data_IF_113153680173
#
_entry.id   IF_113153680173
#
_cell.length_a   1.000
_cell.length_b   1.000
_cell.length_c   1.000
_cell.angle_alpha   90.00
_cell.angle_beta   90.00
_cell.angle_gamma   90.00
#
_symmetry.space_group_name_H-M   'P 1'
#
loop_
_entity.id
_entity.type
_entity.pdbx_description
1 polymer ?
#
# COMPACT_ATOMS: atom_id res chain seq x y z
N UNK A 1 24.63 41.99 60.63
CA UNK A 1 24.53 42.20 58.80
C UNK A 1 23.98 40.88 59.07
N UNK A 2 23.09 40.37 59.57
CA UNK A 2 21.49 41.03 59.28
C UNK A 2 20.78 40.70 58.11
N UNK A 3 19.69 39.50 58.03
CA UNK A 3 18.47 39.41 58.97
C UNK A 3 18.02 38.48 58.18
N UNK A 4 17.09 37.37 58.70
CA UNK A 4 15.74 36.58 58.19
C UNK A 4 14.56 37.47 58.06
N UNK A 5 13.75 37.40 57.61
CA UNK A 5 12.49 37.17 58.14
C UNK A 5 11.57 36.17 57.46
N UNK A 6 10.78 35.01 58.36
CA UNK A 6 10.10 34.15 58.15
C UNK A 6 8.38 34.97 57.51
N UNK A 7 7.99 34.48 56.64
CA UNK A 7 6.31 34.61 57.16
C UNK A 7 5.66 34.63 55.97
N UNK A 8 4.79 32.94 56.37
CA UNK A 8 3.30 32.71 56.49
C UNK A 8 2.72 32.89 54.91
N UNK A 9 1.65 31.71 54.45
CA UNK A 9 0.59 31.84 53.28
C UNK A 9 -0.41 30.76 53.54
N UNK A 10 -0.21 29.79 54.54
CA UNK A 10 -1.60 28.87 54.19
C UNK A 10 -2.55 29.22 53.42
N UNK A 11 -3.81 29.04 52.63
CA UNK A 11 -4.88 29.13 52.52
C UNK A 11 -5.54 27.73 51.94
N UNK A 12 -6.37 27.08 52.52
CA UNK A 12 -7.51 26.01 52.06
C UNK A 12 -8.52 26.81 51.77
N UNK A 13 -9.18 26.56 49.94
CA UNK A 13 -10.39 26.66 50.28
C UNK A 13 -10.84 25.60 49.22
N UNK A 14 -11.90 24.93 49.55
CA UNK A 14 -13.09 23.81 49.23
C UNK A 14 -13.23 23.60 47.43
N UNK A 15 -13.60 22.31 47.57
CA UNK A 15 -14.34 21.89 46.11
C UNK A 15 -15.53 22.56 44.77
N UNK A 16 -14.86 21.51 44.10
CA UNK A 16 -16.25 21.75 43.19
C UNK A 16 -16.17 22.12 41.68
N UNK A 17 -15.72 21.79 40.46
CA UNK A 17 -16.38 21.33 39.63
C UNK A 17 -15.39 21.08 38.15
N UNK A 18 -15.86 19.96 36.99
CA UNK A 18 -15.09 19.36 36.27
C UNK A 18 -14.36 20.09 34.88
N UNK A 19 -13.05 19.89 34.62
CA UNK A 19 -12.71 20.47 33.55
C UNK A 19 -11.28 19.73 33.27
N UNK A 20 -11.61 18.59 32.12
CA UNK A 20 -10.81 17.45 31.84
C UNK A 20 -8.76 18.67 31.41
N UNK A 21 -8.09 17.97 32.35
CA UNK A 21 -6.39 18.53 31.87
C UNK A 21 -6.58 17.92 30.56
N UNK A 22 -6.05 19.07 29.61
CA UNK A 22 -5.10 18.73 28.28
C UNK A 22 -4.58 17.83 28.60
N UNK A 23 -3.85 16.60 28.55
CA UNK A 23 -2.84 15.64 28.60
C UNK A 23 -1.66 16.60 27.84
N UNK A 24 -0.08 16.10 28.08
CA UNK A 24 0.80 16.96 28.10
C UNK A 24 1.74 16.26 26.47
N UNK A 25 0.91 15.08 26.06
CA UNK A 25 0.65 14.95 24.40
C UNK A 25 0.04 15.70 23.42
N UNK A 26 -0.83 16.72 23.72
CA UNK A 26 -1.59 17.73 22.99
C UNK A 26 -0.91 18.81 22.60
N UNK A 27 -0.11 19.10 24.01
CA UNK A 27 0.83 20.34 24.00
C UNK A 27 2.09 20.25 22.91
N UNK A 28 2.58 19.08 22.76
CA UNK A 28 3.72 18.55 22.31
C UNK A 28 3.51 18.97 20.15
N UNK A 29 1.98 18.33 19.97
CA UNK A 29 1.55 18.33 18.67
C UNK A 29 0.89 19.83 18.30
N UNK A 30 0.80 20.89 18.87
CA UNK A 30 0.64 22.08 19.45
C UNK A 30 1.88 22.92 18.44
N UNK A 31 3.24 22.37 19.71
CA UNK A 31 3.95 22.79 19.14
C UNK A 31 5.02 22.96 18.00
N UNK A 32 4.67 21.87 17.61
CA UNK A 32 5.44 20.92 16.28
C UNK A 32 4.52 22.31 14.77
N UNK A 33 3.35 21.94 15.20
CA UNK A 33 2.30 22.93 14.36
C UNK A 33 2.82 24.30 13.82
N UNK A 34 2.72 24.81 15.06
CA UNK A 34 3.17 26.30 15.33
C UNK A 34 4.51 27.08 14.95
N UNK A 35 5.58 25.86 15.54
CA UNK A 35 6.78 25.98 15.15
C UNK A 35 7.35 25.85 13.65
N UNK A 36 6.34 25.11 13.17
CA UNK A 36 6.38 24.97 11.19
C UNK A 36 6.47 26.31 10.40
N UNK A 37 5.48 27.04 11.13
CA UNK A 37 4.63 28.40 10.56
C UNK A 37 5.33 29.78 11.34
N UNK A 38 5.84 29.67 12.14
CA UNK A 38 6.37 30.67 12.97
C UNK A 38 5.03 31.50 13.25
N UNK A 39 4.04 31.18 13.95
CA UNK A 39 3.19 31.86 14.71
C UNK A 39 3.11 31.85 16.16
N UNK A 40 3.04 33.04 16.81
CA UNK A 40 3.13 33.19 18.17
C UNK A 40 1.78 32.57 18.70
N UNK A 41 2.77 31.41 19.60
CA UNK A 41 1.95 30.70 21.19
C UNK A 41 0.57 31.61 21.83
N UNK A 42 0.99 32.42 21.72
CA UNK A 42 0.57 33.44 22.87
C UNK A 42 -1.16 33.96 23.16
N UNK A 43 -1.82 33.87 22.01
CA UNK A 43 -3.40 33.79 21.90
C UNK A 43 -3.90 33.09 21.78
N UNK A 44 -4.94 32.90 22.43
CA UNK A 44 -6.52 32.29 22.24
C UNK A 44 -6.82 31.09 21.95
N UNK A 45 -7.85 30.85 22.99
CA UNK A 45 -8.10 29.79 22.95
C UNK A 45 -9.20 29.21 22.19
N UNK A 46 -9.97 30.48 21.61
CA UNK A 46 -10.81 30.28 20.36
C UNK A 46 -10.24 29.82 19.00
N UNK A 47 -8.76 29.88 18.81
CA UNK A 47 -8.35 29.87 17.38
C UNK A 47 -8.32 28.05 17.75
N UNK A 48 -8.22 27.56 18.54
CA UNK A 48 -8.20 25.99 18.79
C UNK A 48 -9.30 25.46 18.42
N UNK A 49 -10.53 25.71 18.44
CA UNK A 49 -11.78 25.07 18.06
C UNK A 49 -11.51 25.83 16.56
N UNK A 50 -11.24 26.21 15.80
CA UNK A 50 -11.58 26.67 14.38
C UNK A 50 -10.59 26.04 13.77
N UNK A 51 -9.25 25.76 14.00
CA UNK A 51 -7.98 24.92 13.63
C UNK A 51 -8.54 23.18 13.39
N UNK A 52 -9.42 23.19 14.96
CA UNK A 52 -9.45 21.62 14.86
C UNK A 52 -11.50 21.78 13.70
N UNK A 53 -12.09 22.36 13.68
CA UNK A 53 -13.43 22.18 13.16
C UNK A 53 -13.34 22.45 11.72
N UNK A 54 -12.31 22.81 10.90
CA UNK A 54 -12.05 22.66 9.79
C UNK A 54 -11.20 21.88 8.99
N UNK A 55 -11.88 20.11 8.90
CA UNK A 55 -11.85 19.49 7.54
C UNK A 55 -11.79 19.63 6.83
N UNK A 56 -11.17 20.84 6.02
CA UNK A 56 -10.95 21.27 4.77
C UNK A 56 -9.05 20.92 4.98
N UNK A 57 -8.32 21.45 6.04
CA UNK A 57 -7.18 21.47 6.50
C UNK A 57 -6.02 19.92 6.58
N UNK A 58 -6.81 19.22 7.29
CA UNK A 58 -6.36 18.05 7.17
C UNK A 58 -6.49 17.20 6.02
N UNK A 59 -7.22 17.06 5.03
CA UNK A 59 -7.26 16.62 3.84
C UNK A 59 -6.38 17.78 2.89
N UNK A 60 -6.05 19.09 2.89
CA UNK A 60 -4.62 19.64 1.79
C UNK A 60 -3.52 19.50 2.71
N UNK A 61 -3.66 18.98 3.67
CA UNK A 61 -2.34 18.29 4.54
C UNK A 61 -1.73 17.13 4.21
N UNK A 62 -2.97 16.32 4.00
CA UNK A 62 -2.71 14.96 3.26
C UNK A 62 -2.05 14.84 1.90
N UNK A 63 -2.74 16.09 0.96
CA UNK A 63 -2.45 16.08 -0.34
C UNK A 63 -1.35 16.19 -0.40
N UNK A 64 -1.06 17.60 0.39
CA UNK A 64 0.05 17.90 0.26
C UNK A 64 1.63 16.84 0.85
N UNK A 65 1.63 16.02 1.81
CA UNK A 65 2.33 15.13 2.01
C UNK A 65 2.66 14.07 1.22
N UNK A 66 1.79 13.46 0.65
CA UNK A 66 1.35 12.46 -0.39
C UNK A 66 2.67 12.21 -1.34
N UNK A 67 3.46 13.80 -1.63
CA UNK A 67 4.28 13.54 -2.71
C UNK A 67 6.01 13.42 -1.97
N UNK A 68 6.10 13.49 -0.96
CA UNK A 68 7.27 13.05 0.11
C UNK A 68 7.53 11.69 0.73
N UNK A 69 8.34 10.77 0.32
CA UNK A 69 9.03 9.29 0.59
C UNK A 69 8.59 9.37 2.34
N UNK A 70 8.22 8.80 3.07
CA UNK A 70 8.83 8.44 4.38
C UNK A 70 7.54 7.89 5.57
N UNK A 71 8.11 6.71 6.29
CA UNK A 71 7.28 6.38 7.48
C UNK A 71 6.94 7.02 8.50
N UNK A 72 7.16 8.05 8.88
CA UNK A 72 6.95 9.26 9.71
C UNK A 72 5.34 9.34 9.45
N UNK A 73 4.36 10.05 8.32
CA UNK A 73 2.98 10.08 8.19
C UNK A 73 2.13 9.11 8.66
N UNK A 74 2.66 7.71 8.68
CA UNK A 74 1.91 6.59 9.41
C UNK A 74 1.73 7.09 10.99
N UNK A 75 2.49 7.22 11.46
CA UNK A 75 2.17 7.38 13.02
C UNK A 75 1.58 8.59 13.11
N UNK A 76 1.72 9.90 12.92
CA UNK A 76 1.16 10.90 13.20
C UNK A 76 -0.16 10.94 13.04
N UNK A 77 -0.91 10.29 11.41
CA UNK A 77 -2.08 10.21 11.28
C UNK A 77 -2.60 9.07 12.25
N UNK A 78 -2.19 7.50 12.99
CA UNK A 78 -2.96 7.21 13.99
C UNK A 78 -3.27 7.67 15.12
N UNK A 79 -1.95 8.73 15.27
CA UNK A 79 -2.48 9.69 16.67
C UNK A 79 -3.40 10.15 16.38
N UNK A 80 -3.42 11.28 15.15
CA UNK A 80 -4.95 11.98 15.05
C UNK A 80 -6.39 11.55 14.59
N UNK A 81 -6.21 9.98 14.43
CA UNK A 81 -7.56 9.06 14.02
C UNK A 81 -8.11 8.92 15.66
N UNK A 82 -7.08 8.76 16.79
CA UNK A 82 -7.15 8.61 18.02
C UNK A 82 -7.66 9.61 18.77
N UNK A 83 -7.56 10.70 18.25
CA UNK A 83 -7.79 11.91 18.82
C UNK A 83 -9.46 12.59 18.26
N UNK A 84 -9.57 12.23 17.02
CA UNK A 84 -10.93 12.94 16.48
C UNK A 84 -12.37 11.65 16.35
N UNK A 85 -12.10 10.63 17.30
CA UNK A 85 -13.49 9.35 17.51
C UNK A 85 -14.76 10.04 17.85
N UNK A 86 -15.06 11.55 18.39
CA UNK A 86 -16.13 11.80 18.56
C UNK A 86 -17.05 12.59 17.87
N UNK A 87 -17.18 12.43 16.55
CA UNK A 87 -17.59 13.29 15.95
C UNK A 87 -18.53 12.16 14.65
N UNK A 88 -20.13 12.45 14.34
CA UNK A 88 -20.51 11.46 13.70
C UNK A 88 -20.18 11.68 12.26
N UNK A 89 -19.08 13.03 11.87
CA UNK A 89 -18.77 13.15 10.53
C UNK A 89 -17.23 12.01 10.22
N UNK A 90 -16.69 12.06 11.23
CA UNK A 90 -14.93 11.74 11.33
C UNK A 90 -15.38 9.64 11.17
N UNK A 91 -16.31 9.10 11.51
CA UNK A 91 -17.16 7.50 11.48
C UNK A 91 -16.60 7.67 9.93
N UNK A 92 -17.69 8.55 9.33
CA UNK A 92 -17.96 8.27 7.91
C UNK A 92 -17.10 8.77 7.01
N UNK A 93 -15.93 9.53 7.07
CA UNK A 93 -13.77 10.19 6.97
C UNK A 93 -13.63 8.91 7.12
N UNK A 94 -13.39 8.07 8.12
CA UNK A 94 -12.19 6.75 8.64
C UNK A 94 -13.17 5.57 8.01
N UNK A 95 -14.15 5.71 7.93
CA UNK A 95 -15.14 4.12 7.31
C UNK A 95 -14.60 4.53 5.46
N UNK A 96 -14.44 5.70 4.98
CA UNK A 96 -14.01 6.08 3.48
C UNK A 96 -12.59 5.82 3.17
N UNK A 97 -11.73 6.42 4.38
CA UNK A 97 -10.15 5.94 4.19
C UNK A 97 -9.94 4.33 4.50
N UNK A 98 -10.59 3.82 4.85
CA UNK A 98 -10.46 2.71 5.46
C UNK A 98 -10.91 1.72 4.18
N UNK A 99 -12.00 2.01 3.67
CA UNK A 99 -12.70 1.77 2.04
C UNK A 99 -11.57 1.90 0.91
N UNK A 100 -10.86 2.94 1.08
CA UNK A 100 -9.72 3.59 0.02
C UNK A 100 -8.45 2.86 0.15
N UNK A 101 -8.35 2.67 1.57
CA UNK A 101 -7.45 1.37 1.94
C UNK A 101 -7.06 0.30 1.33
N UNK A 102 -8.64 -0.04 1.36
CA UNK A 102 -8.76 -1.61 0.78
C UNK A 102 -9.11 -2.15 -0.70
N UNK A 103 -8.74 -0.90 -1.38
CA UNK A 103 -8.46 -0.86 -3.04
C UNK A 103 -7.26 -0.69 -3.20
N UNK A 104 -6.16 -0.29 -2.26
CA UNK A 104 -4.89 -0.59 -3.10
C UNK A 104 -4.31 -1.71 -2.85
N UNK A 105 -4.34 -2.03 -4.32
CA UNK A 105 -3.31 -3.47 -4.63
C UNK A 105 -1.81 -3.23 -4.19
N UNK A 106 -1.09 -3.70 -3.26
CA UNK A 106 0.59 -3.62 -3.17
C UNK A 106 0.46 -5.09 -3.47
N UNK A 107 1.72 -4.92 -4.48
CA UNK A 107 2.37 -5.77 -5.28
C UNK A 107 3.93 -6.46 -4.01
N UNK A 108 4.71 -7.25 -3.83
CA UNK A 108 5.57 -7.59 -3.32
C UNK A 108 6.15 -9.00 -3.12
N UNK A 109 7.60 -9.07 -3.12
CA UNK A 109 7.58 -10.57 -3.38
C UNK A 109 7.19 -11.67 -2.04
N UNK A 110 6.82 -13.14 -2.72
CA UNK A 110 5.91 -13.88 -1.90
C UNK A 110 6.98 -14.15 -0.81
N UNK A 111 6.27 -14.80 0.42
CA UNK A 111 6.81 -15.59 1.65
C UNK A 111 6.33 -16.35 2.00
N UNK A 112 7.38 -17.90 2.45
CA UNK A 112 6.22 -18.75 3.17
C UNK A 112 5.19 -18.74 3.30
N UNK A 113 4.21 -17.77 4.28
CA UNK A 113 3.34 -17.85 4.89
C UNK A 113 2.07 -17.28 3.74
N UNK A 114 2.73 -16.67 2.40
CA UNK A 114 1.62 -16.83 1.87
C UNK A 114 1.36 -17.93 1.05
N UNK A 115 1.80 -19.06 1.33
CA UNK A 115 1.33 -20.49 0.39
C UNK A 115 0.39 -20.84 0.34
N UNK A 116 -0.57 -20.87 2.14
CA UNK A 116 -1.87 -21.26 2.46
C UNK A 116 -2.87 -20.56 1.53
N UNK A 117 -2.88 -18.86 1.78
CA UNK A 117 -3.95 -18.13 0.77
C UNK A 117 -3.86 -18.73 -0.77
N UNK A 118 -2.84 -18.58 -1.04
CA UNK A 118 -2.20 -18.92 -2.66
C UNK A 118 -3.12 -20.19 -3.30
N UNK A 119 -3.10 -21.71 -1.96
CA UNK A 119 -3.84 -23.05 -2.55
C UNK A 119 -5.39 -22.73 -2.41
N UNK A 120 -5.95 -21.40 -2.04
CA UNK A 120 -6.85 -21.52 -2.20
C UNK A 120 -7.68 -21.57 -3.36
N UNK A 121 -6.94 -20.50 -4.57
CA UNK A 121 -7.13 -20.64 -5.62
C UNK A 121 -6.39 -20.85 -6.76
N UNK A 122 -5.23 -21.56 -6.71
CA UNK A 122 -4.42 -22.12 -7.76
C UNK A 122 -4.57 -23.36 -7.99
N UNK A 123 -5.11 -23.39 -9.30
CA UNK A 123 -5.50 -24.55 -9.78
C UNK A 123 -4.63 -25.41 -10.54
N UNK A 124 -3.62 -24.53 -11.05
CA UNK A 124 -1.85 -24.87 -11.83
C UNK A 124 -1.32 -25.94 -11.27
N UNK A 125 -0.55 -26.73 -12.07
CA UNK A 125 0.11 -27.68 -11.52
C UNK A 125 1.95 -26.69 -11.32
N UNK A 126 2.29 -27.38 -10.44
CA UNK A 126 3.97 -26.36 -10.11
C UNK A 126 4.48 -26.48 -8.48
N UNK A 127 5.78 -26.02 -8.30
CA UNK A 127 5.83 -26.17 -7.04
C UNK A 127 5.96 -25.08 -6.14
N UNK A 128 4.59 -24.32 -5.74
CA UNK A 128 5.23 -23.14 -5.11
C UNK A 128 6.01 -23.01 -4.10
N UNK A 129 6.14 -23.83 -3.27
CA UNK A 129 7.56 -23.80 -2.11
C UNK A 129 8.98 -23.50 -2.77
N UNK A 130 8.86 -24.39 -3.80
CA UNK A 130 10.45 -23.63 -4.97
C UNK A 130 10.59 -22.51 -5.30
N UNK A 131 9.16 -21.82 -5.97
CA UNK A 131 8.51 -20.80 -6.39
C UNK A 131 9.38 -19.08 -5.40
N UNK A 132 8.43 -19.70 -3.93
CA UNK A 132 8.53 -18.69 -2.82
C UNK A 132 9.93 -18.81 -2.21
N UNK A 133 10.82 -19.22 -2.45
CA UNK A 133 11.77 -20.41 -1.42
C UNK A 133 13.50 -19.89 -2.01
N UNK A 134 12.91 -19.43 -3.60
CA UNK A 134 14.55 -19.15 -4.66
C UNK A 134 14.03 -18.13 -5.17
N UNK A 135 12.42 -16.95 -4.63
CA UNK A 135 12.29 -15.66 -4.81
C UNK A 135 11.56 -15.23 -6.69
N UNK A 136 11.26 -16.37 -6.86
CA UNK A 136 10.45 -16.54 -7.96
C UNK A 136 8.90 -15.99 -7.91
N UNK A 137 8.57 -14.97 -7.22
CA UNK A 137 6.75 -15.43 -6.97
C UNK A 137 6.85 -14.07 -6.58
N UNK A 138 5.95 -13.03 -7.20
CA UNK A 138 5.28 -12.22 -6.92
C UNK A 138 4.02 -11.95 -6.43
N UNK A 139 3.30 -11.94 -4.84
CA UNK A 139 2.35 -11.56 -4.53
C UNK A 139 1.32 -10.27 -5.02
N UNK A 140 0.13 -10.15 -5.30
CA UNK A 140 -0.81 -9.01 -4.82
C UNK A 140 -1.65 -8.95 -4.04
N UNK A 141 -1.70 -8.41 -2.95
CA UNK A 141 -2.19 -7.87 -1.68
C UNK A 141 -3.34 -6.84 -1.66
N UNK A 142 -4.47 -7.18 -1.15
CA UNK A 142 -5.69 -6.00 -1.10
C UNK A 142 -6.33 -6.72 0.52
N UNK A 143 -5.74 -5.25 1.15
CA UNK A 143 -6.27 -5.79 2.73
C UNK A 143 -5.98 -6.70 3.59
N UNK A 144 -4.73 -7.08 3.42
CA UNK A 144 -4.12 -8.01 4.21
C UNK A 144 -4.36 -9.86 3.31
N UNK A 145 -5.21 -9.73 2.22
CA UNK A 145 -5.86 -10.64 1.95
C UNK A 145 -4.70 -10.94 0.36
N UNK A 146 -4.13 -11.89 0.26
CA UNK A 146 -3.58 -12.43 -1.18
C UNK A 146 -4.46 -12.84 -2.15
N UNK A 147 -4.54 -12.06 -3.15
CA UNK A 147 -5.42 -11.74 -4.24
C UNK A 147 -5.27 -12.19 -6.11
N UNK A 148 -3.25 -12.31 -5.87
CA UNK A 148 -2.91 -13.08 -7.15
C UNK A 148 -1.39 -12.93 -6.94
N UNK A 149 -1.10 -13.62 -7.70
CA UNK A 149 0.37 -13.91 -7.48
C UNK A 149 0.93 -13.89 -9.14
N UNK A 150 2.14 -13.72 -9.67
CA UNK A 150 2.68 -13.71 -10.65
C UNK A 150 4.26 -14.77 -10.19
N UNK A 151 4.16 -15.93 -11.34
CA UNK A 151 5.47 -16.76 -10.77
C UNK A 151 6.55 -16.70 -12.35
N UNK A 152 7.77 -16.99 -12.46
CA UNK A 152 8.71 -17.57 -13.32
C UNK A 152 9.42 -18.43 -13.14
N UNK A 153 10.41 -18.65 -14.36
CA UNK A 153 11.41 -19.65 -14.29
C UNK A 153 12.57 -19.39 -15.27
N UNK A 154 13.73 -19.62 -14.29
CA UNK A 154 14.69 -19.12 -15.26
C UNK A 154 15.33 -19.41 -15.91
N UNK A 155 15.56 -18.83 -17.26
CA UNK A 155 15.80 -19.91 -18.65
C UNK A 155 15.06 -20.51 -18.86
N UNK A 156 13.83 -20.79 -18.53
CA UNK A 156 12.68 -21.66 -19.08
C UNK A 156 12.56 -21.25 -20.22
N UNK A 157 12.68 -20.16 -21.08
CA UNK A 157 12.11 -20.52 -22.72
C UNK A 157 13.10 -19.86 -23.45
N UNK A 158 13.90 -21.21 -23.57
CA UNK A 158 15.20 -21.16 -24.36
C UNK A 158 16.34 -20.58 -24.08
N UNK A 159 16.39 -20.46 -22.65
CA UNK A 159 17.47 -19.54 -22.11
C UNK A 159 17.34 -18.40 -21.57
N UNK A 160 16.07 -17.86 -21.96
CA UNK A 160 15.28 -16.77 -21.33
C UNK A 160 13.99 -16.97 -20.49
N UNK A 161 14.14 -15.85 -19.42
CA UNK A 161 13.64 -16.07 -18.34
C UNK A 161 11.76 -15.82 -18.75
N UNK A 162 11.30 -16.63 -17.81
CA UNK A 162 9.66 -17.21 -18.81
C UNK A 162 8.74 -16.98 -17.91
N UNK A 163 8.01 -16.10 -17.76
CA UNK A 163 6.45 -16.21 -16.96
C UNK A 163 5.56 -16.95 -16.93
N UNK A 164 5.84 -18.35 -15.92
CA UNK A 164 5.02 -19.45 -16.53
C UNK A 164 3.45 -19.31 -15.76
N UNK A 165 2.92 -18.49 -15.12
CA UNK A 165 2.04 -18.05 -13.96
C UNK A 165 1.94 -17.01 -13.94
N UNK A 166 0.12 -16.31 -14.30
CA UNK A 166 -0.15 -15.39 -13.84
C UNK A 166 -1.43 -15.45 -13.37
N UNK A 167 -2.04 -15.23 -11.85
CA UNK A 167 -3.33 -16.16 -11.54
C UNK A 167 -3.56 -15.02 -10.76
N UNK A 168 -5.16 -14.21 -10.77
CA UNK A 168 -6.27 -13.47 -9.93
C UNK A 168 -7.15 -14.46 -9.43
N UNK A 169 -7.44 -14.62 -8.18
CA UNK A 169 -8.48 -14.79 -7.31
C UNK A 169 -10.02 -14.54 -8.51
N UNK A 170 -11.07 -15.27 -8.44
CA UNK A 170 -12.02 -14.98 -9.62
C UNK A 170 -12.85 -13.72 -8.72
N UNK A 171 -13.31 -13.46 -7.78
CA UNK A 171 -13.38 -12.52 -7.03
C UNK A 171 -13.04 -11.21 -7.04
N UNK A 172 -11.84 -11.20 -7.50
CA UNK A 172 -10.54 -9.95 -7.79
C UNK A 172 -10.15 -9.80 -9.06
N UNK A 173 -10.88 -10.46 -9.92
CA UNK A 173 -10.93 -9.85 -11.54
C UNK A 173 -11.19 -8.49 -11.90
N UNK A 174 -10.60 -8.56 -13.39
CA UNK A 174 -11.12 -7.16 -13.91
C UNK A 174 -10.92 -5.83 -12.54
N UNK A 175 -10.41 -6.06 -11.97
CA UNK A 175 -10.00 -4.78 -10.75
C UNK A 175 -7.89 -4.08 -11.09
N UNK A 176 -7.84 -4.85 -12.51
CA UNK A 176 -6.08 -4.35 -12.77
C UNK A 176 -5.35 -4.77 -12.01
N UNK A 177 -5.45 -5.97 -11.20
CA UNK A 177 -4.47 -6.77 -10.33
C UNK A 177 -3.27 -7.46 -11.29
N UNK A 178 -3.73 -8.38 -12.43
CA UNK A 178 -3.07 -8.44 -12.86
C UNK A 178 -1.94 -7.44 -13.79
N UNK A 179 -2.30 -6.49 -14.39
CA UNK A 179 -1.73 -5.64 -14.85
C UNK A 179 -0.89 -4.86 -13.42
N UNK A 180 -1.16 -4.75 -12.71
CA UNK A 180 0.21 -4.22 -11.45
C UNK A 180 1.04 -5.44 -11.40
N UNK A 181 0.57 -6.62 -11.46
CA UNK A 181 1.42 -7.73 -11.30
C UNK A 181 2.91 -7.85 -12.45
N UNK A 182 2.10 -7.43 -13.84
CA UNK A 182 2.92 -7.81 -14.88
C UNK A 182 3.85 -5.84 -15.22
N UNK A 183 3.17 -5.42 -14.46
CA UNK A 183 3.84 -3.94 -14.06
C UNK A 183 5.17 -3.87 -13.27
N UNK A 184 4.90 -4.93 -12.44
CA UNK A 184 6.04 -4.90 -11.38
C UNK A 184 7.22 -5.96 -11.42
N UNK A 185 6.90 -6.73 -12.72
CA UNK A 185 8.29 -7.40 -13.11
C UNK A 185 9.71 -6.75 -13.71
N UNK A 186 9.60 -5.60 -13.39
CA UNK A 186 10.84 -4.77 -13.89
C UNK A 186 11.89 -4.58 -12.42
N UNK A 187 11.22 -4.72 -11.44
CA UNK A 187 11.73 -4.88 -9.99
C UNK A 187 12.32 -6.37 -9.50
N UNK A 188 12.04 -6.98 -10.30
CA UNK A 188 12.75 -8.64 -10.07
C UNK A 188 13.64 -9.02 -11.01
N UNK A 189 13.29 -8.94 -12.37
CA UNK A 189 13.42 -9.67 -13.64
C UNK A 189 14.18 -7.99 -14.38
N UNK A 190 15.28 -8.83 -15.35
CA UNK A 190 15.57 -8.13 -16.75
C UNK A 190 15.92 -8.38 -17.94
N UNK A 191 16.04 -7.92 -18.96
CA UNK A 191 16.71 -8.72 -20.18
C UNK A 191 15.27 -8.96 -20.56
N UNK A 192 15.29 -10.36 -21.79
CA UNK A 192 13.97 -10.30 -22.60
C UNK A 192 13.52 -11.35 -22.00
N UNK A 193 11.95 -11.11 -21.10
CA UNK A 193 11.23 -12.38 -20.68
C UNK A 193 10.51 -12.57 -21.35
N UNK A 194 9.70 -13.88 -21.59
CA UNK A 194 8.73 -14.88 -22.35
C UNK A 194 7.46 -14.75 -21.08
N UNK A 195 6.11 -14.74 -21.88
CA UNK A 195 5.38 -15.72 -21.75
C UNK A 195 4.26 -15.95 -22.60
N UNK A 196 3.53 -16.98 -22.20
CA UNK A 196 2.28 -17.70 -23.57
C UNK A 196 1.21 -17.71 -22.35
N UNK A 197 0.32 -17.81 -23.33
CA UNK A 197 -1.02 -18.12 -23.03
C UNK A 197 -1.96 -18.69 -23.84
N UNK A 198 -2.93 -19.61 -23.89
CA UNK A 198 -3.92 -19.78 -25.04
C UNK A 198 -4.72 -18.57 -25.83
N UNK A 199 -4.16 -19.00 -27.48
CA UNK A 199 -5.50 -17.95 -28.07
C UNK A 199 -6.87 -17.83 -27.95
N UNK A 200 -7.31 -18.78 -27.09
CA UNK A 200 -8.86 -18.67 -26.55
C UNK A 200 -8.88 -18.21 -25.34
N UNK A 201 -7.63 -17.90 -24.80
CA UNK A 201 -7.83 -16.78 -23.51
C UNK A 201 -7.60 -15.37 -23.92
N UNK A 202 -9.08 -14.86 -24.17
CA UNK A 202 -9.30 -14.00 -24.96
C UNK A 202 -9.09 -12.40 -23.81
N UNK A 203 -9.08 -12.59 -22.42
CA UNK A 203 -8.31 -11.96 -20.89
C UNK A 203 -7.27 -11.70 -21.19
N UNK A 204 -6.27 -12.67 -20.98
CA UNK A 204 -4.76 -12.82 -20.96
C UNK A 204 -4.15 -11.84 -22.46
N UNK A 205 -4.58 -12.42 -23.57
CA UNK A 205 -4.25 -11.63 -24.73
C UNK A 205 -4.33 -9.93 -24.89
N UNK A 206 -5.94 -9.64 -24.38
CA UNK A 206 -5.89 -8.16 -24.32
C UNK A 206 -5.09 -7.97 -23.18
N UNK A 207 -5.06 -8.25 -22.00
CA UNK A 207 -3.89 -7.96 -21.14
C UNK A 207 -2.55 -7.33 -21.45
N UNK A 208 -1.69 -8.74 -22.21
CA UNK A 208 -0.46 -8.79 -23.01
C UNK A 208 -0.26 -7.92 -23.97
N UNK A 209 -1.51 -7.18 -24.88
CA UNK A 209 -1.24 -6.65 -26.02
C UNK A 209 -1.47 -5.14 -25.21
N UNK A 210 -2.38 -4.85 -24.43
CA UNK A 210 -2.28 -3.43 -23.77
C UNK A 210 -1.16 -3.50 -22.64
N UNK A 211 -0.50 -4.34 -22.25
CA UNK A 211 0.77 -3.81 -21.74
C UNK A 211 2.01 -4.24 -22.00
N UNK A 212 2.40 -3.77 -23.56
CA UNK A 212 3.53 -3.36 -24.44
C UNK A 212 4.20 -4.59 -24.64
N UNK A 213 3.16 -6.02 -24.42
CA UNK A 213 4.18 -7.24 -24.80
C UNK A 213 3.86 -7.34 -26.76
N UNK A 214 5.07 -8.15 -27.04
CA UNK A 214 5.00 -8.46 -28.75
C UNK A 214 4.87 -9.41 -28.83
N UNK A 215 4.12 -9.60 -29.71
CA UNK A 215 3.60 -11.42 -29.97
C UNK A 215 4.87 -12.23 -30.53
N UNK A 216 5.68 -13.22 -29.92
CA UNK A 216 6.74 -13.83 -30.35
C UNK A 216 6.32 -15.05 -31.86
N UNK A 217 5.02 -15.44 -31.72
CA UNK A 217 4.44 -16.60 -32.63
C UNK A 217 3.65 -17.74 -31.64
N UNK A 218 2.98 -18.86 -32.13
CA UNK A 218 2.48 -19.46 -31.62
C UNK A 218 3.16 -21.05 -31.69
N UNK A 219 2.48 -21.72 -30.76
CA UNK A 219 2.64 -23.31 -31.02
C UNK A 219 1.64 -23.99 -30.81
N UNK A 220 1.61 -25.05 -31.87
CA UNK A 220 0.55 -26.31 -32.12
C UNK A 220 0.69 -27.25 -31.69
N UNK A 221 -0.02 -28.06 -31.22
CA UNK A 221 -0.04 -29.61 -30.30
C UNK A 221 0.67 -29.75 -28.97
N UNK A 222 1.04 -28.70 -28.55
CA UNK A 222 1.30 -28.40 -26.94
C UNK A 222 -0.07 -28.11 -25.81
N UNK A 223 -1.27 -27.97 -26.29
CA UNK A 223 -2.26 -28.12 -25.49
C UNK A 223 -3.24 -29.40 -25.83
N UNK A 224 -4.22 -30.16 -25.36
CA UNK A 224 -5.00 -30.56 -25.47
C UNK A 224 -5.73 -30.26 -26.90
N UNK A 225 -6.45 -30.75 -27.83
CA UNK A 225 -7.12 -30.92 -29.01
C UNK A 225 -5.92 -29.50 -29.97
N UNK A 226 -4.96 -29.65 -29.60
CA UNK A 226 -4.25 -29.04 -30.87
C UNK A 226 -4.40 -27.40 -30.77
N UNK A 227 -5.31 -26.86 -29.40
CA UNK A 227 -5.04 -25.70 -29.79
C UNK A 227 -3.83 -24.50 -29.71
N UNK A 228 -3.43 -23.58 -30.08
CA UNK A 228 -2.71 -22.73 -30.35
C UNK A 228 -2.33 -21.93 -28.91
N UNK A 229 -0.77 -22.42 -28.32
CA UNK A 229 -0.32 -21.20 -27.41
C UNK A 229 0.41 -20.07 -27.62
N UNK A 230 -0.31 -18.93 -27.44
CA UNK A 230 0.63 -18.11 -27.96
C UNK A 230 1.49 -17.24 -27.26
N UNK A 231 2.74 -17.69 -27.65
CA UNK A 231 3.88 -16.59 -27.22
C UNK A 231 4.33 -15.12 -27.19
N UNK A 232 4.01 -14.45 -26.12
CA UNK A 232 4.90 -13.27 -26.04
C UNK A 232 5.94 -12.49 -25.49
N UNK A 233 7.04 -11.72 -26.28
CA UNK A 233 8.04 -11.04 -25.26
C UNK A 233 7.86 -9.76 -24.91
N UNK A 234 8.61 -8.83 -23.68
CA UNK A 234 8.89 -8.13 -23.44
C UNK A 234 10.68 -7.84 -22.84
N UNK A 235 11.44 -7.28 -23.50
CA UNK A 235 12.28 -6.38 -23.33
C UNK A 235 12.08 -5.98 -21.48
N UNK A 236 12.78 -6.09 -20.34
CA UNK A 236 12.47 -5.32 -19.34
C UNK A 236 13.87 -4.70 -18.88
N UNK A 237 14.18 -3.44 -18.85
CA UNK A 237 14.94 -2.48 -18.16
C UNK A 237 15.64 -2.79 -16.61
N UNK A 238 16.58 -2.62 -16.20
CA UNK A 238 17.06 -2.23 -14.93
C UNK A 238 16.11 -1.23 -14.32
N UNK A 239 15.74 -0.96 -12.63
CA UNK A 239 14.69 -0.09 -12.68
C UNK A 239 16.36 1.14 -12.65
N UNK A 240 16.17 2.37 -13.73
CA UNK A 240 16.61 3.48 -13.91
C UNK A 240 17.46 3.95 -14.76
N UNK A 241 17.17 2.74 -15.79
CA UNK A 241 17.60 2.98 -17.31
C UNK A 241 16.33 3.65 -18.11
N UNK A 242 16.28 4.71 -19.15
CA UNK A 242 15.18 5.47 -19.66
C UNK A 242 15.15 4.46 -21.38
N UNK A 243 13.80 4.43 -21.41
CA UNK A 243 13.61 4.19 -22.66
C UNK A 243 14.08 4.78 -23.81
#
# INVERSE_FOLDING_TARGET
MDKCPDGYGERRFDTASPRGTVGDADILLVKLICGYRGIPSDRNPYVLSLILSETRWAQRAYESCSHHQGGTVRFLFSALIRLQSNTPNSAKWLNSLRARENHMTTIRLAEPYDLSPLTKFDSFPGNRIAEIVEKRMLVAEMGDVVVGYLAWQRGGCVGQDYVNKLVVNDIYRRRGIARDLIGALNTVLSGRVFISTGTDNDAAVSLLESTGWVAAGQIVGLRPLDEPEAFFHRDLWPAGVPN
#
